data_IF_336176146344
#
_entry.id   IF_336176146344
#
_cell.length_a   1.000
_cell.length_b   1.000
_cell.length_c   1.000
_cell.angle_alpha   90.00
_cell.angle_beta   90.00
_cell.angle_gamma   90.00
#
_symmetry.space_group_name_H-M   'P 1'
#
loop_
_entity.id
_entity.type
_entity.pdbx_description
1 polymer ?
#
# COMPACT_ATOMS: atom_id res chain seq x y z
N UNK A 1 21.89 -23.53 45.84
CA UNK A 1 21.68 -22.45 44.74
C UNK A 1 20.67 -22.17 44.46
N UNK A 2 19.50 -21.27 44.49
CA UNK A 2 18.11 -21.31 43.73
C UNK A 2 18.27 -20.72 42.67
N UNK A 3 17.34 -21.22 41.46
CA UNK A 3 17.40 -20.90 40.24
C UNK A 3 16.68 -19.45 40.77
N UNK A 4 17.21 -18.48 40.19
CA UNK A 4 16.49 -17.14 39.40
C UNK A 4 15.55 -17.43 38.36
N UNK A 5 13.81 -17.70 38.95
CA UNK A 5 12.81 -17.83 38.05
C UNK A 5 12.77 -16.40 37.29
N UNK A 6 13.34 -16.61 35.55
CA UNK A 6 13.06 -15.41 34.88
C UNK A 6 11.49 -14.73 34.59
N UNK A 7 11.12 -13.71 34.79
CA UNK A 7 9.79 -13.45 34.85
C UNK A 7 9.51 -12.87 33.56
N UNK A 8 8.54 -13.65 32.62
CA UNK A 8 8.35 -13.26 31.28
C UNK A 8 7.24 -12.04 31.41
N UNK A 9 7.29 -11.24 30.96
CA UNK A 9 6.57 -9.81 30.54
C UNK A 9 5.64 -9.64 29.16
N UNK A 10 4.86 -9.90 29.61
CA UNK A 10 3.30 -10.15 28.09
C UNK A 10 2.68 -8.38 27.71
N UNK A 11 3.89 -7.85 26.84
CA UNK A 11 3.37 -6.53 26.64
C UNK A 11 2.62 -6.56 25.60
N UNK A 12 1.65 -7.74 24.78
CA UNK A 12 0.77 -7.23 23.70
C UNK A 12 1.91 -7.27 22.47
N UNK A 13 1.23 -7.20 21.39
CA UNK A 13 2.18 -6.46 19.66
C UNK A 13 2.40 -5.10 20.02
N UNK A 14 3.82 -5.24 19.70
CA UNK A 14 4.65 -3.76 19.72
C UNK A 14 3.90 -3.07 18.93
N UNK A 15 3.82 -1.98 19.28
CA UNK A 15 3.18 -0.75 18.64
C UNK A 15 3.59 -0.46 17.28
N UNK A 16 3.02 -0.79 16.08
CA UNK A 16 3.10 -0.85 14.90
C UNK A 16 3.82 0.26 14.66
N UNK A 17 5.17 0.34 14.17
CA UNK A 17 5.90 1.34 13.49
C UNK A 17 5.32 2.14 12.70
N UNK A 18 5.33 3.42 12.72
CA UNK A 18 5.21 3.85 11.38
C UNK A 18 5.99 3.88 10.21
N UNK A 19 6.03 2.95 9.20
CA UNK A 19 6.47 2.91 7.69
C UNK A 19 6.32 4.00 7.04
N UNK A 20 7.20 4.02 6.47
CA UNK A 20 7.17 5.09 4.98
C UNK A 20 5.66 5.15 4.02
N UNK A 21 5.56 3.84 4.14
CA UNK A 21 3.70 3.17 3.78
C UNK A 21 2.83 3.52 3.93
N UNK A 22 2.94 4.05 5.43
CA UNK A 22 1.77 4.08 6.18
C UNK A 22 1.69 6.10 6.39
N UNK A 23 2.77 6.31 5.99
CA UNK A 23 2.98 8.07 5.47
C UNK A 23 2.26 8.23 4.30
N UNK A 24 2.57 7.52 3.32
CA UNK A 24 2.09 7.59 1.43
C UNK A 24 0.81 7.07 2.08
N UNK A 25 0.48 6.28 2.15
CA UNK A 25 -1.04 5.73 2.36
C UNK A 25 -2.38 6.93 2.92
N UNK A 26 -1.72 7.50 4.18
CA UNK A 26 -2.13 8.46 4.92
C UNK A 26 -1.88 9.86 3.86
N UNK A 27 -1.18 10.52 3.07
CA UNK A 27 -1.11 11.57 2.29
C UNK A 27 -2.20 11.31 0.90
N UNK A 28 -2.30 9.89 0.45
CA UNK A 28 -3.14 9.79 -0.48
C UNK A 28 -4.73 9.91 -0.22
N UNK A 29 -5.07 9.54 1.20
CA UNK A 29 -6.24 9.70 1.55
C UNK A 29 -6.41 10.69 1.58
N UNK A 30 -5.71 11.87 2.64
CA UNK A 30 -5.77 13.46 2.38
C UNK A 30 -6.10 13.40 1.04
N UNK A 31 -6.14 13.85 -0.23
CA UNK A 31 -6.34 14.10 -1.17
C UNK A 31 -6.68 12.76 -2.22
N UNK A 32 -8.09 12.38 -1.79
CA UNK A 32 -8.67 11.48 -2.67
C UNK A 32 -8.99 12.15 -4.31
N UNK A 33 -8.91 10.56 -5.11
CA UNK A 33 -8.63 10.89 -6.34
C UNK A 33 -7.50 11.60 -7.36
N UNK A 34 -6.72 12.10 -6.64
CA UNK A 34 -5.56 13.14 -7.13
C UNK A 34 -4.41 11.66 -6.99
N UNK A 35 -3.72 11.63 -8.21
CA UNK A 35 -2.70 11.13 -8.54
C UNK A 35 -1.34 11.51 -8.20
N UNK A 36 -0.87 11.25 -7.45
CA UNK A 36 0.78 11.36 -6.48
C UNK A 36 1.82 9.86 -7.30
N UNK A 37 2.81 10.26 -7.39
CA UNK A 37 4.46 9.81 -7.45
C UNK A 37 4.64 8.93 -5.75
N UNK A 38 4.77 7.63 -6.16
CA UNK A 38 4.94 7.12 -4.43
C UNK A 38 6.11 6.89 -4.51
N UNK A 39 6.58 6.78 -5.27
CA UNK A 39 7.76 6.11 -5.19
C UNK A 39 8.75 6.41 -6.85
N UNK A 40 10.04 6.46 -6.88
CA UNK A 40 10.93 6.18 -8.40
C UNK A 40 11.62 4.66 -8.15
N UNK A 41 11.70 3.82 -9.15
CA UNK A 41 12.26 2.65 -9.05
C UNK A 41 13.61 2.61 -9.85
N UNK A 42 14.41 1.87 -9.41
CA UNK A 42 15.58 1.43 -11.08
C UNK A 42 15.18 0.85 -12.21
N UNK A 43 14.00 0.25 -11.81
CA UNK A 43 13.53 -0.40 -13.39
C UNK A 43 12.03 -0.50 -13.36
N UNK A 44 11.25 -0.85 -14.35
CA UNK A 44 9.83 -0.77 -14.80
C UNK A 44 9.57 -2.08 -13.90
N UNK A 45 10.00 -3.34 -13.55
CA UNK A 45 10.01 -4.17 -13.09
C UNK A 45 9.85 -4.15 -11.60
N UNK A 46 10.42 -3.74 -10.95
CA UNK A 46 10.39 -3.05 -9.41
C UNK A 46 9.16 -2.30 -9.13
N UNK A 47 9.01 -1.40 -10.28
CA UNK A 47 7.65 -0.16 -10.35
C UNK A 47 6.52 -1.25 -10.33
N UNK A 48 6.62 -2.07 -11.25
CA UNK A 48 5.08 -2.59 -11.47
C UNK A 48 4.76 -3.49 -10.46
N UNK A 49 5.97 -4.70 -9.39
CA UNK A 49 5.90 -5.20 -8.35
C UNK A 49 5.51 -4.20 -7.44
N UNK A 50 6.02 -3.21 -7.03
CA UNK A 50 5.51 -1.86 -5.74
C UNK A 50 3.98 -1.70 -6.32
N UNK A 51 3.51 -1.11 -7.37
CA UNK A 51 2.14 -0.68 -7.66
C UNK A 51 1.28 -1.81 -7.60
N UNK A 52 1.45 -3.62 -8.36
CA UNK A 52 0.37 -4.19 -7.47
C UNK A 52 0.60 -4.61 -5.95
N UNK A 53 1.68 -4.29 -5.55
CA UNK A 53 2.03 -4.88 -4.10
C UNK A 53 0.69 -3.32 -3.37
N UNK A 54 0.80 -2.35 -3.81
CA UNK A 54 -0.31 -1.33 -3.64
C UNK A 54 -1.46 -1.65 -3.74
N UNK A 55 -2.10 -2.08 -5.25
CA UNK A 55 -3.11 -2.08 -5.04
C UNK A 55 -4.00 -3.57 -4.47
N UNK A 56 -3.22 -4.77 -4.65
CA UNK A 56 -4.00 -5.91 -3.93
C UNK A 56 -3.44 -5.59 -1.79
N UNK A 57 -2.85 -4.32 -1.27
CA UNK A 57 -3.36 -4.31 0.00
C UNK A 57 -2.08 -5.11 0.77
N UNK A 58 -0.87 -5.72 0.17
CA UNK A 58 -0.20 -6.86 0.74
C UNK A 58 0.49 -5.87 1.95
N UNK A 59 0.73 -4.65 1.93
CA UNK A 59 0.80 -3.85 3.09
C UNK A 59 -0.46 -3.70 3.56
N UNK A 60 -0.23 -3.52 4.87
CA UNK A 60 -1.58 -3.11 5.87
C UNK A 60 -1.74 -1.13 6.00
N UNK A 61 -1.23 -1.08 5.30
CA UNK A 61 -0.92 0.76 5.17
C UNK A 61 -2.28 1.03 3.72
N UNK A 62 -2.31 0.14 3.19
CA UNK A 62 -3.02 0.01 1.88
C UNK A 62 -4.37 -0.72 1.87
N UNK A 63 -4.50 -1.13 3.25
CA UNK A 63 -5.81 -1.83 3.33
C UNK A 63 -6.83 -0.64 3.30
N UNK A 64 -8.22 -1.46 3.01
CA UNK A 64 -8.68 -1.96 2.27
C UNK A 64 -7.77 -2.46 0.77
N UNK A 65 -7.89 -3.79 0.42
CA UNK A 65 -7.36 -3.83 -0.65
C UNK A 65 -8.34 -3.41 -1.85
N UNK A 66 -8.03 -2.99 -3.01
CA UNK A 66 -8.46 -1.87 -4.03
C UNK A 66 -9.35 -0.81 -3.53
N UNK A 67 -8.47 -0.30 -2.39
CA UNK A 67 -8.63 1.18 -2.10
C UNK A 67 -7.95 1.82 -2.98
N UNK A 68 -6.79 1.76 -2.98
CA UNK A 68 -5.53 2.20 -3.81
C UNK A 68 -5.77 2.15 -5.19
N UNK A 69 -5.73 2.49 -6.02
CA UNK A 69 -5.34 2.69 -7.54
C UNK A 69 -3.48 2.68 -7.99
N UNK A 70 -2.77 2.39 -8.38
CA UNK A 70 -1.54 2.32 -8.13
C UNK A 70 -1.19 2.12 -10.05
N UNK A 71 -0.49 2.29 -10.51
CA UNK A 71 0.10 2.60 -12.05
C UNK A 71 1.32 2.62 -11.88
N UNK A 72 2.29 1.57 -12.78
CA UNK A 72 3.95 2.05 -12.94
C UNK A 72 4.20 2.59 -14.64
N UNK A 73 4.11 3.52 -14.32
CA UNK A 73 4.74 4.39 -15.71
C UNK A 73 6.27 4.95 -15.75
N UNK A 74 6.97 4.56 -17.16
CA UNK A 74 8.07 5.41 -17.33
C UNK A 74 8.18 6.61 -18.43
N UNK A 75 8.60 7.79 -17.30
CA UNK A 75 8.41 8.75 -18.04
C UNK A 75 9.79 9.60 -17.94
N UNK A 76 10.58 9.84 -19.43
CA UNK A 76 11.42 10.62 -19.40
C UNK A 76 12.72 9.59 -18.97
N UNK A 77 12.69 8.52 -19.07
CA UNK A 77 13.21 7.38 -18.79
C UNK A 77 13.08 7.18 -17.15
N UNK A 78 12.50 8.20 -16.31
CA UNK A 78 12.41 7.31 -15.25
C UNK A 78 11.25 6.66 -14.94
N UNK A 79 11.54 5.13 -14.15
CA UNK A 79 10.15 4.49 -13.83
C UNK A 79 9.85 4.75 -12.30
N UNK A 80 8.11 5.58 -12.52
CA UNK A 80 7.98 5.84 -11.53
C UNK A 80 6.08 5.12 -11.57
N UNK A 81 6.21 5.08 -10.12
CA UNK A 81 5.13 4.06 -9.62
C UNK A 81 3.90 5.61 -8.77
N UNK A 82 2.77 5.96 -9.94
CA UNK A 82 1.70 6.72 -9.64
C UNK A 82 1.06 5.99 -8.63
N UNK A 83 0.04 6.06 -7.95
CA UNK A 83 -0.89 6.20 -6.76
C UNK A 83 -2.02 6.92 -6.57
N UNK A 84 -3.83 6.62 -6.03
CA UNK A 84 -4.28 7.61 -5.80
C UNK A 84 -5.20 6.58 -5.22
N UNK A 85 -5.94 7.16 -4.17
CA UNK A 85 -6.88 7.02 -3.11
C UNK A 85 -8.21 6.91 -3.65
N UNK A 86 -8.90 5.95 -3.57
CA UNK A 86 -10.48 5.68 -4.26
C UNK A 86 -11.45 5.77 -3.68
N UNK A 87 -10.94 4.59 -2.08
CA UNK A 87 -11.97 4.68 -1.40
C UNK A 87 -12.52 3.12 -1.72
N UNK A 88 -13.01 2.59 -0.58
CA UNK A 88 -13.49 1.61 -0.67
C UNK A 88 -14.90 0.88 -1.88
N UNK A 89 -15.39 1.81 -2.50
CA UNK A 89 -16.60 1.84 -3.31
C UNK A 89 -16.35 1.43 -4.79
N UNK A 90 -14.58 1.57 -5.12
CA UNK A 90 -13.93 0.98 -6.39
C UNK A 90 -14.29 -0.44 -6.83
N UNK A 91 -14.79 -1.13 -5.86
CA UNK A 91 -15.28 -2.66 -6.38
C UNK A 91 -16.61 -3.19 -6.70
N UNK A 92 -17.29 -2.25 -6.53
CA UNK A 92 -18.57 -2.71 -7.19
C UNK A 92 -19.29 -2.46 -8.37
N UNK A 93 -18.33 -2.19 -9.37
CA UNK A 93 -18.45 -1.76 -10.90
C UNK A 93 -18.05 -2.46 -11.71
N UNK A 94 -17.24 -3.52 -11.77
CA UNK A 94 -16.54 -4.54 -12.39
C UNK A 94 -17.20 -5.56 -12.84
N UNK A 95 -18.53 -6.00 -12.28
CA UNK A 95 -18.76 -7.30 -12.16
C UNK A 95 -20.35 -7.32 -12.83
N UNK A 96 -20.44 -6.88 -14.52
CA UNK A 96 -22.04 -6.24 -14.53
C UNK A 96 -21.95 -6.11 -16.00
N UNK A 97 -21.70 -6.47 -17.40
CA UNK A 97 -21.28 -5.97 -18.18
C UNK A 97 -21.23 -7.10 -19.75
N UNK A 98 -22.19 -7.81 -19.27
CA UNK A 98 -22.77 -8.29 -20.80
C UNK A 98 -21.99 -9.15 -22.52
N UNK A 99 -21.68 -9.96 -22.25
CA UNK A 99 -21.78 -10.51 -23.77
C UNK A 99 -23.15 -10.94 -24.07
N UNK A 100 -23.93 -10.21 -25.45
CA UNK A 100 -24.66 -10.35 -26.20
C UNK A 100 -23.90 -11.51 -27.31
#
# INVERSE_FOLDING_TARGET
MSAAQQVVEFLGPPPVAETKHTRIARALRGRPSEWAVVQRAASIGRAASAAQAIRSARLHAYEPAGAFQAVARTVQGEHRVYARYVGEQAQAVADGGVAA
#
